data_IF_195991585154
#
_entry.id   IF_195991585154
#
_cell.length_a   1.000
_cell.length_b   1.000
_cell.length_c   1.000
_cell.angle_alpha   90.00
_cell.angle_beta   90.00
_cell.angle_gamma   90.00
#
_symmetry.space_group_name_H-M   'P 1'
#
loop_
_entity.id
_entity.type
_entity.pdbx_description
1 polymer ?
#
# COMPACT_ATOMS: atom_id res chain seq x y z
N UNK A 1 15.37 -27.32 -5.41
CA UNK A 1 15.17 -26.19 -6.08
C UNK A 1 13.87 -25.48 -6.60
N UNK A 2 13.07 -24.73 -5.51
CA UNK A 2 11.58 -24.38 -6.24
C UNK A 2 11.59 -23.02 -7.48
N UNK A 3 11.59 -22.60 -8.70
CA UNK A 3 11.24 -22.08 -9.70
C UNK A 3 10.23 -21.03 -8.74
N UNK A 4 10.75 -20.15 -8.49
CA UNK A 4 10.21 -19.09 -8.30
C UNK A 4 9.83 -17.96 -9.48
N UNK A 5 8.25 -18.40 -9.81
CA UNK A 5 7.99 -18.15 -11.06
C UNK A 5 8.39 -16.43 -11.01
N UNK A 6 8.09 -15.92 -9.93
CA UNK A 6 8.20 -14.42 -10.13
C UNK A 6 9.35 -14.01 -9.41
N UNK A 7 10.25 -13.03 -10.12
CA UNK A 7 11.53 -12.44 -9.74
C UNK A 7 10.79 -11.56 -8.57
N UNK A 8 12.05 -11.34 -7.58
CA UNK A 8 12.25 -10.82 -6.78
C UNK A 8 11.73 -9.02 -7.28
N UNK A 9 10.52 -8.28 -7.10
CA UNK A 9 9.79 -7.46 -7.12
C UNK A 9 8.71 -7.56 -8.67
N UNK A 10 8.75 -8.65 -9.10
CA UNK A 10 7.58 -8.81 -9.59
C UNK A 10 6.46 -9.32 -9.38
N UNK A 11 6.37 -8.97 -8.24
CA UNK A 11 4.55 -8.98 -8.05
C UNK A 11 4.26 -7.46 -8.73
N UNK A 12 2.59 -8.15 -8.89
CA UNK A 12 2.19 -7.13 -10.14
C UNK A 12 1.69 -5.97 -9.09
N UNK A 13 2.56 -5.43 -8.17
CA UNK A 13 2.29 -4.56 -7.21
C UNK A 13 3.71 -3.94 -6.99
N UNK A 14 3.77 -2.15 -7.07
CA UNK A 14 4.90 -1.43 -6.11
C UNK A 14 4.74 -0.90 -5.40
N UNK A 15 6.26 -0.82 -4.44
CA UNK A 15 6.42 -0.39 -3.07
C UNK A 15 6.53 0.98 -3.05
N UNK A 16 6.42 1.56 -2.14
CA UNK A 16 6.99 3.20 -2.08
C UNK A 16 8.24 3.31 -2.06
N UNK A 17 8.71 4.29 -3.14
CA UNK A 17 10.15 4.89 -3.02
C UNK A 17 10.23 5.92 -2.21
N UNK A 18 9.78 6.72 -1.95
CA UNK A 18 9.42 8.24 -1.54
C UNK A 18 8.34 8.43 -0.73
N UNK A 19 8.05 8.64 0.82
CA UNK A 19 6.95 9.12 1.43
C UNK A 19 7.80 10.33 2.50
N UNK A 20 6.99 11.70 2.12
CA UNK A 20 6.42 12.77 2.31
C UNK A 20 5.75 12.70 3.83
N UNK A 21 6.06 13.13 5.19
CA UNK A 21 5.10 12.98 5.85
C UNK A 21 4.94 14.78 6.31
N UNK A 22 3.91 15.34 6.45
CA UNK A 22 3.78 16.64 6.17
C UNK A 22 5.08 17.49 4.98
N UNK A 23 4.97 17.45 4.05
CA UNK A 23 6.04 17.82 3.00
C UNK A 23 7.29 17.64 3.84
N UNK A 24 7.62 16.92 4.36
CA UNK A 24 8.96 15.90 4.71
C UNK A 24 9.16 14.30 4.68
N UNK A 25 10.25 14.19 3.45
CA UNK A 25 10.86 13.10 3.54
C UNK A 25 11.37 12.26 4.78
N UNK A 26 10.82 10.94 4.62
CA UNK A 26 11.07 10.21 5.84
C UNK A 26 11.92 9.28 5.36
N UNK A 27 12.91 8.65 5.55
CA UNK A 27 13.25 7.01 5.48
C UNK A 27 12.51 5.91 6.13
N UNK A 28 12.17 6.74 7.29
CA UNK A 28 11.50 5.64 8.82
C UNK A 28 10.29 5.24 8.03
N UNK A 29 9.44 6.03 7.47
CA UNK A 29 8.00 5.76 6.40
C UNK A 29 8.11 4.85 5.80
N UNK A 30 9.10 5.19 4.73
CA UNK A 30 9.01 4.30 3.63
C UNK A 30 9.79 2.72 4.23
N UNK A 31 10.38 2.34 5.17
CA UNK A 31 10.19 1.50 5.92
C UNK A 31 9.57 0.63 6.86
N UNK A 32 8.53 1.38 7.02
CA UNK A 32 7.32 1.06 7.48
C UNK A 32 5.86 0.68 6.63
N UNK A 33 6.00 0.84 5.54
CA UNK A 33 4.90 0.93 4.38
C UNK A 33 5.48 0.13 2.98
N UNK A 34 6.82 -0.02 2.90
CA UNK A 34 7.56 -0.79 1.45
C UNK A 34 7.43 -2.47 2.26
N UNK A 35 6.36 -3.02 2.53
CA UNK A 35 6.71 -4.53 3.15
C UNK A 35 5.66 -5.08 1.62
N UNK A 36 6.20 -6.03 1.49
CA UNK A 36 5.69 -7.19 0.32
C UNK A 36 4.52 -7.77 0.87
N UNK A 37 3.84 -8.62 -0.11
CA UNK A 37 2.34 -9.40 0.29
C UNK A 37 3.35 -10.48 0.02
N UNK A 38 3.40 -11.74 0.49
CA UNK A 38 3.00 -12.94 0.43
C UNK A 38 2.60 -13.85 -0.13
N UNK A 39 2.68 -13.95 -1.66
CA UNK A 39 1.87 -14.54 -2.59
C UNK A 39 2.86 -15.79 -2.78
N UNK A 40 1.89 -16.87 -2.69
CA UNK A 40 2.26 -18.44 -2.69
C UNK A 40 2.56 -18.60 -4.44
N UNK A 41 4.01 -19.19 -4.96
CA UNK A 41 4.41 -20.43 -4.11
C UNK A 41 5.87 -19.57 -3.77
N UNK A 42 6.16 -18.63 -3.64
CA UNK A 42 7.01 -17.35 -3.54
C UNK A 42 7.79 -17.80 -1.97
N UNK A 43 8.46 -18.29 -1.68
CA UNK A 43 9.03 -18.63 -0.08
C UNK A 43 9.96 -17.36 0.21
N UNK A 44 9.15 -16.05 0.41
CA UNK A 44 9.30 -14.77 0.71
C UNK A 44 9.04 -15.14 2.45
N UNK A 45 10.30 -14.35 3.24
CA UNK A 45 9.85 -14.55 4.54
C UNK A 45 8.71 -12.88 4.38
N UNK A 46 7.85 -13.40 5.63
CA UNK A 46 7.09 -12.52 6.04
C UNK A 46 7.60 -11.10 6.43
N UNK A 47 7.38 -9.87 5.54
CA UNK A 47 8.47 -8.57 6.11
C UNK A 47 7.21 -7.97 6.57
N UNK A 48 5.77 -8.61 6.98
CA UNK A 48 4.59 -7.68 7.83
C UNK A 48 4.90 -7.45 9.41
N UNK A 49 5.97 -6.01 9.72
CA UNK A 49 5.87 -5.72 10.87
C UNK A 49 4.74 -4.63 11.17
N UNK A 50 3.89 -4.82 11.85
CA UNK A 50 2.68 -3.79 12.32
C UNK A 50 3.44 -3.04 13.19
N UNK A 51 4.83 -2.74 14.24
CA UNK A 51 4.85 -2.27 15.13
C UNK A 51 5.37 -0.94 14.69
N UNK A 52 5.95 -0.82 13.19
CA UNK A 52 6.26 0.48 12.33
C UNK A 52 5.29 0.73 11.63
N UNK A 53 4.87 2.18 11.73
CA UNK A 53 3.54 2.64 11.24
C UNK A 53 3.69 4.18 10.96
N UNK A 54 2.77 4.58 9.93
CA UNK A 54 2.45 6.08 9.50
C UNK A 54 1.46 6.53 9.72
N UNK A 55 0.89 7.93 10.06
CA UNK A 55 0.11 8.55 9.81
C UNK A 55 0.11 10.15 9.64
N UNK A 56 -0.93 10.36 9.21
CA UNK A 56 -1.20 12.12 9.03
C UNK A 56 -1.12 12.49 7.24
N UNK A 57 -0.60 13.43 6.82
CA UNK A 57 -0.54 13.78 5.76
C UNK A 57 0.62 13.20 4.83
N UNK A 58 0.22 12.67 3.77
CA UNK A 58 1.64 11.64 3.20
C UNK A 58 1.39 12.13 1.87
N UNK A 59 2.51 11.93 1.28
CA UNK A 59 2.82 12.40 -0.07
C UNK A 59 3.47 10.96 -0.25
N UNK A 60 3.04 10.28 -1.09
CA UNK A 60 3.54 8.79 -1.57
C UNK A 60 4.35 8.40 -2.99
N UNK A 61 5.49 7.98 -3.51
CA UNK A 61 5.78 8.04 -4.62
C UNK A 61 6.11 7.07 -4.98
N UNK A 62 5.79 6.52 -6.00
CA UNK A 62 5.91 5.00 -6.19
C UNK A 62 6.25 4.90 -8.08
N UNK A 63 7.97 4.01 -8.05
CA UNK A 63 8.27 3.99 -9.31
C UNK A 63 8.78 2.77 -9.53
N UNK A 64 8.55 2.50 -11.09
CA UNK A 64 8.76 1.52 -11.66
C UNK A 64 7.55 0.92 -12.88
N UNK A 65 7.52 0.07 -13.39
CA UNK A 65 6.88 -0.40 -14.11
C UNK A 65 5.91 -1.63 -14.31
N UNK A 66 4.26 -1.52 -13.88
CA UNK A 66 3.85 -2.42 -13.54
C UNK A 66 3.18 -3.19 -15.55
N UNK A 67 3.39 -4.13 -15.71
CA UNK A 67 2.97 -4.74 -17.08
C UNK A 67 1.14 -4.03 -17.34
N UNK A 68 0.89 -3.89 -18.51
CA UNK A 68 -0.03 -3.57 -18.80
C UNK A 68 -0.95 -2.01 -18.55
N UNK A 69 -1.84 -1.83 -18.65
CA UNK A 69 -2.68 -0.76 -18.62
C UNK A 69 -3.85 -1.29 -17.34
N UNK A 70 -4.53 -0.14 -17.13
CA UNK A 70 -5.49 0.10 -16.13
C UNK A 70 -5.45 1.14 -15.04
N UNK A 71 -6.41 0.54 -14.35
CA UNK A 71 -6.87 1.84 -13.40
C UNK A 71 -5.86 1.45 -12.18
N UNK A 72 -5.06 2.91 -11.15
CA UNK A 72 -4.15 2.65 -10.39
C UNK A 72 -5.30 2.31 -8.68
N UNK A 73 -5.07 1.54 -7.91
CA UNK A 73 -5.38 1.40 -6.92
C UNK A 73 -4.44 0.95 -5.72
N UNK A 74 -4.44 2.00 -4.60
CA UNK A 74 -3.83 1.41 -3.33
C UNK A 74 -4.17 0.23 -2.93
N UNK A 75 -3.34 -0.83 -2.49
CA UNK A 75 -3.97 -1.84 -1.07
C UNK A 75 -2.67 -1.09 0.07
N UNK A 76 -3.80 -1.04 1.16
CA UNK A 76 -2.82 -0.86 2.38
C UNK A 76 -3.38 -1.99 3.44
N UNK A 77 -2.75 -1.89 4.38
CA UNK A 77 -2.85 -2.10 5.70
C UNK A 77 -2.86 -1.29 6.87
N UNK A 78 -4.07 -1.20 7.09
CA UNK A 78 -4.20 -0.08 8.17
C UNK A 78 -5.07 -0.25 9.47
N UNK A 79 -4.96 0.25 10.98
CA UNK A 79 -5.41 -0.59 12.24
C UNK A 79 -6.70 0.13 11.88
N UNK A 80 -7.65 -0.55 12.11
CA UNK A 80 -9.09 -0.49 11.83
C UNK A 80 -9.49 -0.12 13.83
N UNK A 81 -9.90 0.90 13.91
CA UNK A 81 -10.80 1.06 15.33
C UNK A 81 -11.96 1.72 15.17
N UNK A 82 -12.13 2.14 13.95
CA UNK A 82 -13.29 2.95 13.34
C UNK A 82 -13.11 2.82 11.85
N UNK A 83 -13.83 3.10 10.72
CA UNK A 83 -13.64 3.33 9.65
C UNK A 83 -12.46 3.89 9.16
N UNK A 84 -11.01 3.98 8.52
CA UNK A 84 -10.36 4.76 8.34
C UNK A 84 -10.81 5.83 7.40
N UNK A 85 -10.40 7.06 7.83
CA UNK A 85 -10.82 8.33 6.95
C UNK A 85 -9.23 8.14 6.45
N UNK A 86 -9.95 8.28 4.90
CA UNK A 86 -8.59 9.14 3.96
C UNK A 86 -9.53 10.14 3.35
N UNK A 87 -8.83 11.30 3.31
CA UNK A 87 -9.59 12.38 2.39
C UNK A 87 -10.02 11.67 1.29
N UNK A 88 -11.47 12.83 0.92
CA UNK A 88 -12.18 12.19 -0.51
C UNK A 88 -11.90 12.89 -1.59
N UNK A 89 -11.11 13.00 -1.86
CA UNK A 89 -10.50 13.24 -3.13
C UNK A 89 -10.69 12.12 -3.76
N UNK A 90 -9.99 10.60 -3.66
CA UNK A 90 -10.01 9.32 -3.99
C UNK A 90 -11.39 8.97 -3.45
N UNK A 91 -11.79 7.56 -4.20
CA UNK A 91 -13.10 6.72 -3.79
C UNK A 91 -12.81 6.49 -2.62
N UNK A 92 -13.68 5.28 -1.98
CA UNK A 92 -13.85 5.14 -0.60
C UNK A 92 -12.77 3.85 -0.62
N UNK A 93 -12.74 4.07 1.13
CA UNK A 93 -11.48 3.16 1.63
C UNK A 93 -12.41 1.85 1.82
N UNK A 94 -11.97 0.55 1.08
CA UNK A 94 -12.98 -0.58 0.89
C UNK A 94 -12.18 -1.80 1.90
N UNK A 95 -12.85 -2.11 2.95
CA UNK A 95 -11.53 -3.29 3.82
C UNK A 95 -11.95 -4.19 2.71
N UNK A 96 -10.87 -5.32 2.89
CA UNK A 96 -10.65 -6.54 1.94
C UNK A 96 -10.29 -7.80 2.91
N UNK A 97 -11.12 -8.54 2.45
CA UNK A 97 -11.05 -10.19 2.90
C UNK A 97 -11.89 -10.37 3.82
N UNK A 98 -12.25 -11.56 4.75
CA UNK A 98 -12.96 -12.19 5.88
C UNK A 98 -13.30 -11.52 6.35
N UNK A 99 -12.58 -10.98 7.57
CA UNK A 99 -12.61 -10.45 8.63
C UNK A 99 -12.98 -8.57 9.00
N UNK A 100 -13.48 -8.32 7.66
CA UNK A 100 -13.85 -6.72 7.44
C UNK A 100 -14.67 -6.00 7.76
N UNK A 101 -14.07 -5.12 8.24
CA UNK A 101 -15.40 -4.74 9.88
C UNK A 101 -14.63 -4.68 11.46
N UNK A 102 -14.35 -5.79 11.38
CA UNK A 102 -13.56 -6.34 12.71
C UNK A 102 -12.07 -4.84 13.57
N UNK A 103 -12.18 -5.34 14.63
CA UNK A 103 -11.46 -4.21 15.42
C UNK A 103 -9.98 -4.94 14.58
N UNK A 104 -8.60 -4.36 15.09
CA UNK A 104 -7.35 -4.63 14.77
C UNK A 104 -6.60 -4.38 13.63
N UNK A 105 -5.57 -4.51 12.93
CA UNK A 105 -5.03 -4.46 11.55
C UNK A 105 -5.76 -5.06 10.44
N UNK A 106 -6.30 -4.39 9.53
CA UNK A 106 -6.85 -5.00 8.15
C UNK A 106 -6.34 -4.32 6.90
N UNK A 107 -6.29 -5.10 6.19
CA UNK A 107 -6.40 -4.83 4.36
C UNK A 107 -7.57 -3.91 4.06
N UNK A 108 -7.06 -3.11 3.07
CA UNK A 108 -8.11 -2.21 2.63
C UNK A 108 -7.50 -1.89 1.14
N UNK A 109 -9.04 -1.42 0.19
CA UNK A 109 -8.14 -1.07 -1.02
C UNK A 109 -9.03 0.44 -1.28
N UNK A 110 -8.03 0.78 -2.05
CA UNK A 110 -8.68 2.36 -2.12
C UNK A 110 -8.53 2.71 -3.94
N UNK A 111 -9.76 2.52 -4.39
CA UNK A 111 -9.78 3.33 -6.11
C UNK A 111 -9.12 4.22 -6.12
N UNK A 112 -8.04 4.73 -6.93
CA UNK A 112 -7.64 5.96 -7.38
C UNK A 112 -8.30 6.44 -8.18
N UNK A 113 -8.80 5.93 -9.45
CA UNK A 113 -9.64 6.11 -10.30
C UNK A 113 -8.91 6.49 -11.62
N UNK A 114 -7.58 6.99 -11.42
CA UNK A 114 -6.57 7.62 -12.02
C UNK A 114 -5.85 6.50 -13.17
N UNK A 115 -5.28 6.84 -14.27
CA UNK A 115 -4.73 5.43 -14.98
C UNK A 115 -2.64 5.40 -14.31
N UNK A 116 -2.54 3.88 -14.53
CA UNK A 116 -1.98 3.70 -13.78
C UNK A 116 -0.35 4.35 -14.76
N UNK A 117 0.71 4.88 -13.74
CA UNK A 117 1.78 5.19 -14.66
C UNK A 117 2.80 4.91 -13.75
N UNK A 118 3.91 5.04 -14.92
CA UNK A 118 5.44 3.98 -14.06
C UNK A 118 6.09 5.14 -13.47
N UNK A 119 5.80 6.41 -13.12
CA UNK A 119 5.99 7.39 -11.86
C UNK A 119 4.43 7.72 -11.17
N UNK A 120 4.28 7.53 -10.53
CA UNK A 120 2.97 7.70 -9.80
C UNK A 120 3.16 8.69 -8.00
N UNK A 121 2.71 9.57 -8.02
CA UNK A 121 3.13 10.55 -6.51
C UNK A 121 1.47 10.80 -6.15
N UNK A 122 1.08 9.87 -4.81
CA UNK A 122 -0.68 10.08 -4.57
C UNK A 122 -0.46 10.80 -3.08
N UNK A 123 -1.04 11.78 -2.93
CA UNK A 123 -0.84 12.63 -1.69
C UNK A 123 -2.43 12.33 -0.90
N UNK A 124 -2.41 11.75 0.19
CA UNK A 124 -3.63 11.93 1.11
C UNK A 124 -3.59 11.72 2.59
N UNK A 125 -4.39 12.48 3.19
CA UNK A 125 -4.46 12.46 4.65
C UNK A 125 -5.10 11.24 5.37
N UNK A 126 -4.37 10.50 6.09
CA UNK A 126 -5.30 9.40 7.15
C UNK A 126 -5.03 9.25 8.50
N UNK A 127 -6.04 9.25 8.76
CA UNK A 127 -6.37 9.23 10.40
C UNK A 127 -5.82 7.85 11.47
N UNK A 128 -5.16 6.88 10.68
CA UNK A 128 -5.52 5.64 11.09
C UNK A 128 -4.51 5.31 10.74
N UNK A 129 -3.09 4.61 11.82
CA UNK A 129 -2.16 4.23 11.50
C UNK A 129 -2.07 3.07 10.30
N UNK A 130 -1.01 3.42 9.43
CA UNK A 130 -0.80 2.44 8.36
C UNK A 130 0.58 1.32 8.53
N UNK A 131 0.66 0.24 8.31
CA UNK A 131 1.88 -0.44 8.22
C UNK A 131 2.36 -1.20 7.07
N UNK A 132 1.66 -0.98 5.79
CA UNK A 132 1.61 -1.31 4.54
C UNK A 132 0.85 -0.24 3.73
N UNK A 133 1.42 -0.34 2.47
CA UNK A 133 1.40 0.85 1.21
C UNK A 133 1.77 0.10 0.02
N UNK A 134 0.93 -0.60 -1.13
CA UNK A 134 1.21 -1.17 -2.15
C UNK A 134 0.46 -0.18 -3.27
N UNK A 135 0.88 0.08 -4.59
CA UNK A 135 0.62 0.21 -5.04
C UNK A 135 0.11 -0.64 -6.54
N UNK A 136 -1.08 -1.29 -7.23
CA UNK A 136 -1.86 -1.80 -7.59
C UNK A 136 -2.35 -1.78 -9.07
N UNK A 137 -2.73 -2.56 -9.91
CA UNK A 137 -4.46 -2.09 -10.55
C UNK A 137 -5.45 -2.57 -10.32
N UNK A 138 -6.53 -1.86 -10.63
CA UNK A 138 -7.92 -2.50 -10.50
C UNK A 138 -8.85 -2.70 -11.61
#
# INVERSE_FOLDING_TARGET
MRDERLRRGQAPLLLPTTVLIDGKASASAVQALAKRILYPPAGWPEELDDRRQVRGKLTVTFAGELPGGGRAVLLLRARQRSVPLMDSQFGLLQPLGHNAGARGWQPFVLPIGLPLTPDMTIQFNINAPLSRLLLGRG
#
